data_IF_916277812681
#
_entry.id   IF_916277812681
#
_cell.length_a   1.000
_cell.length_b   1.000
_cell.length_c   1.000
_cell.angle_alpha   90.00
_cell.angle_beta   90.00
_cell.angle_gamma   90.00
#
_symmetry.space_group_name_H-M   'P 1'
#
loop_
_entity.id
_entity.type
_entity.pdbx_description
1 polymer ?
#
# COMPACT_ATOMS: atom_id res chain seq x y z
N UNK A 1 5.36 11.88 -19.05
CA UNK A 1 3.94 11.21 -19.07
C UNK A 1 3.68 11.17 -17.74
N UNK A 2 2.55 11.78 -17.46
CA UNK A 2 1.57 11.32 -15.93
C UNK A 2 0.93 10.26 -16.24
N UNK A 3 0.77 9.58 -15.15
CA UNK A 3 0.03 8.65 -15.07
C UNK A 3 -1.54 8.83 -14.23
N UNK A 4 -2.34 8.58 -14.65
CA UNK A 4 -3.94 9.13 -14.10
C UNK A 4 -3.99 8.32 -12.98
N UNK A 5 -4.15 8.63 -11.74
CA UNK A 5 -3.69 8.06 -10.72
C UNK A 5 -5.33 7.66 -10.16
N UNK A 6 -6.44 7.36 -10.76
CA UNK A 6 -7.52 6.57 -10.54
C UNK A 6 -7.59 5.77 -12.09
N UNK A 7 -6.65 5.49 -12.77
CA UNK A 7 -6.77 3.93 -13.75
C UNK A 7 -6.05 3.32 -13.34
N UNK A 8 -7.04 1.86 -13.71
CA UNK A 8 -5.99 1.08 -13.61
C UNK A 8 -4.75 0.37 -14.12
N UNK A 9 -3.88 0.04 -13.20
CA UNK A 9 -2.21 0.11 -13.91
C UNK A 9 -0.91 1.13 -13.79
N UNK A 10 -1.53 2.18 -12.89
CA UNK A 10 -1.05 3.27 -12.40
C UNK A 10 -0.43 2.99 -11.26
N UNK A 11 0.73 3.59 -10.60
CA UNK A 11 1.84 3.15 -10.17
C UNK A 11 0.94 3.61 -8.38
N UNK A 12 -0.33 4.74 -8.34
CA UNK A 12 -0.59 4.64 -6.94
C UNK A 12 -1.85 4.02 -7.29
N UNK A 13 -2.15 3.12 -7.74
CA UNK A 13 -3.53 1.86 -8.19
C UNK A 13 -4.69 2.88 -8.42
N UNK A 14 -5.94 1.99 -8.08
CA UNK A 14 -7.24 2.85 -8.22
C UNK A 14 -7.85 2.64 -7.45
N UNK A 15 -9.24 3.41 -7.69
CA UNK A 15 -10.07 3.32 -6.92
C UNK A 15 -11.10 2.90 -7.81
N UNK A 16 -11.78 2.10 -7.01
CA UNK A 16 -13.53 1.24 -7.58
C UNK A 16 -13.91 0.69 -6.58
N UNK A 17 -14.89 0.63 -6.80
CA UNK A 17 -16.44 0.22 -5.87
C UNK A 17 -15.85 0.96 -4.16
N UNK A 18 -15.62 1.92 -4.05
CA UNK A 18 -15.60 2.13 -2.34
C UNK A 18 -14.40 1.31 -1.97
N UNK A 19 -13.33 1.01 -2.84
CA UNK A 19 -12.19 0.08 -2.45
C UNK A 19 -11.15 0.72 -3.18
N UNK A 20 -9.79 0.44 -2.58
CA UNK A 20 -8.39 1.65 -3.49
C UNK A 20 -8.03 0.19 -3.63
N UNK A 21 -7.41 -0.11 -4.79
CA UNK A 21 -6.73 -1.24 -4.95
C UNK A 21 -5.16 -1.28 -5.85
N UNK A 22 -4.47 -1.81 -5.17
CA UNK A 22 -3.02 -1.78 -5.04
C UNK A 22 -2.42 -2.91 -5.96
N UNK A 23 -1.70 -3.22 -6.67
CA UNK A 23 -0.63 -4.10 -7.11
C UNK A 23 0.41 -4.42 -7.10
N UNK A 24 0.80 -5.92 -6.37
CA UNK A 24 2.51 -5.62 -6.37
C UNK A 24 2.74 -7.01 -6.96
N UNK A 25 3.95 -7.17 -7.43
CA UNK A 25 4.57 -9.09 -7.27
C UNK A 25 5.85 -8.92 -6.30
N UNK A 26 5.91 -9.95 -5.56
CA UNK A 26 6.20 -10.76 -4.52
C UNK A 26 8.00 -10.67 -4.94
N UNK A 27 8.47 -10.06 -5.03
CA UNK A 27 9.87 -10.30 -5.02
C UNK A 27 11.05 -10.72 -4.18
N UNK A 28 11.90 -11.00 -4.74
CA UNK A 28 12.52 -12.15 -4.07
C UNK A 28 12.95 -11.66 -2.49
N UNK A 29 13.42 -10.65 -2.34
CA UNK A 29 14.04 -9.49 -0.90
C UNK A 29 12.29 -9.83 -0.15
N UNK A 30 11.48 -9.92 -0.50
CA UNK A 30 10.02 -10.29 0.76
C UNK A 30 10.07 -11.39 1.15
N UNK A 31 10.96 -12.57 0.49
CA UNK A 31 10.59 -14.03 0.97
C UNK A 31 11.64 -14.40 1.82
N UNK A 32 11.41 -15.59 2.59
CA UNK A 32 12.16 -15.83 3.72
C UNK A 32 12.83 -17.01 3.16
N UNK A 33 13.64 -17.76 3.68
CA UNK A 33 14.30 -19.11 3.31
C UNK A 33 13.36 -20.19 3.04
N UNK A 34 12.09 -20.13 3.19
CA UNK A 34 10.82 -20.78 2.81
C UNK A 34 10.70 -20.73 1.69
N UNK A 35 10.70 -19.48 0.61
CA UNK A 35 10.47 -18.99 -0.34
C UNK A 35 8.95 -18.38 -0.03
N UNK A 36 8.33 -18.00 0.82
CA UNK A 36 7.63 -17.76 1.05
C UNK A 36 7.26 -16.44 1.42
N UNK A 37 6.55 -15.07 1.56
CA UNK A 37 6.65 -14.00 1.93
C UNK A 37 7.05 -13.62 3.56
N UNK A 38 8.14 -13.39 3.96
CA UNK A 38 8.02 -12.73 5.46
C UNK A 38 6.97 -12.20 6.00
N UNK A 39 6.32 -12.97 7.14
CA UNK A 39 5.02 -12.33 7.28
C UNK A 39 5.43 -10.80 7.77
N UNK A 40 6.26 -10.41 8.56
CA UNK A 40 6.38 -8.63 8.64
C UNK A 40 6.37 -8.17 7.12
N UNK A 41 6.66 -9.04 6.21
CA UNK A 41 6.70 -7.76 5.02
C UNK A 41 4.75 -7.37 4.40
N UNK A 42 4.19 -8.10 4.62
CA UNK A 42 2.95 -7.81 4.59
C UNK A 42 2.55 -6.48 4.97
N UNK A 43 3.17 -6.09 6.53
CA UNK A 43 2.80 -4.67 6.98
C UNK A 43 3.27 -3.55 5.81
N UNK A 44 4.63 -3.91 4.91
CA UNK A 44 5.24 -3.07 4.24
C UNK A 44 4.61 -2.99 3.30
N UNK A 45 3.61 -3.95 2.80
CA UNK A 45 3.00 -4.07 1.43
C UNK A 45 1.48 -3.13 1.66
N UNK A 46 1.13 -3.57 3.15
CA UNK A 46 0.11 -2.62 3.43
C UNK A 46 0.34 -1.13 4.09
N UNK A 47 1.58 -0.81 4.07
CA UNK A 47 1.84 0.98 4.24
C UNK A 47 2.26 1.28 2.79
N UNK A 48 2.46 0.57 1.86
CA UNK A 48 2.93 0.62 0.52
C UNK A 48 1.39 1.44 -0.54
N UNK A 49 0.81 0.24 0.25
CA UNK A 49 -0.97 0.86 -0.09
C UNK A 49 -1.64 1.69 0.40
N UNK A 50 -1.48 2.10 1.87
CA UNK A 50 -1.97 2.94 2.00
C UNK A 50 -1.32 4.17 1.33
N UNK A 51 0.14 4.72 1.44
CA UNK A 51 0.76 5.80 0.62
C UNK A 51 0.39 5.76 -0.51
N UNK A 52 -0.02 5.07 -1.60
CA UNK A 52 -0.82 4.84 -3.18
C UNK A 52 -2.35 5.76 -2.56
N UNK A 53 -3.07 4.93 -1.60
CA UNK A 53 -4.23 5.39 -1.52
C UNK A 53 -4.24 6.89 -1.64
N UNK A 54 -3.30 6.68 -0.58
CA UNK A 54 -3.32 8.87 -0.38
C UNK A 54 -3.15 9.75 -1.41
N UNK A 55 -2.73 9.16 -2.01
CA UNK A 55 -2.15 9.83 -3.92
C UNK A 55 -3.25 9.66 -4.59
N UNK A 56 -3.78 8.29 -4.61
CA UNK A 56 -5.24 8.42 -5.13
C UNK A 56 -5.93 9.77 -5.04
N UNK A 57 -6.32 9.81 -3.78
CA UNK A 57 -7.00 11.40 -3.10
C UNK A 57 -6.66 12.56 -3.05
N UNK A 58 -5.22 12.61 -3.60
CA UNK A 58 -4.36 13.79 -3.87
C UNK A 58 -3.89 14.43 -2.29
N UNK A 59 -3.61 13.33 -1.16
CA UNK A 59 -2.47 13.60 0.03
C UNK A 59 -1.54 13.47 -0.53
N UNK A 60 -0.52 13.74 -0.41
CA UNK A 60 1.16 13.60 -0.71
C UNK A 60 1.61 13.72 0.84
N UNK A 61 2.09 12.54 1.26
CA UNK A 61 2.77 12.59 2.43
C UNK A 61 3.69 13.52 2.87
N UNK A 62 5.02 13.28 1.41
CA UNK A 62 6.08 14.01 1.51
C UNK A 62 5.84 15.44 1.34
N UNK A 63 4.61 15.94 0.89
CA UNK A 63 4.00 17.42 1.12
C UNK A 63 3.99 17.74 2.37
N UNK A 64 2.90 16.81 2.93
CA UNK A 64 2.50 17.04 4.39
C UNK A 64 3.71 17.27 4.97
N UNK A 65 5.05 16.61 5.33
CA UNK A 65 5.60 16.67 5.81
C UNK A 65 6.46 17.93 5.82
N UNK A 66 6.44 18.35 4.39
CA UNK A 66 7.23 19.73 4.41
C UNK A 66 6.93 20.76 4.38
N UNK A 67 5.54 20.42 4.77
CA UNK A 67 4.53 22.16 5.51
C UNK A 67 5.06 22.02 6.75
N UNK A 68 5.62 21.40 7.80
CA UNK A 68 5.45 21.61 8.95
C UNK A 68 4.59 21.25 9.95
N UNK A 69 4.75 20.84 11.00
CA UNK A 69 4.13 20.13 11.86
C UNK A 69 2.41 21.18 12.20
N UNK A 70 2.67 22.31 12.37
CA UNK A 70 1.33 23.31 12.55
C UNK A 70 0.30 23.37 11.33
N UNK A 71 0.87 23.18 9.99
CA UNK A 71 0.04 23.24 8.97
C UNK A 71 -0.22 21.75 8.00
N UNK A 72 0.77 20.76 9.03
CA UNK A 72 0.38 19.10 8.10
C UNK A 72 -0.27 18.22 9.06
N UNK A 73 -1.20 17.46 8.31
CA UNK A 73 -1.93 16.43 9.03
C UNK A 73 -1.39 14.78 8.29
N UNK A 74 -0.42 14.48 9.20
CA UNK A 74 0.15 13.49 9.83
C UNK A 74 -1.09 12.13 9.81
N UNK A 75 -0.53 11.15 9.16
CA UNK A 75 -1.50 10.31 9.33
C UNK A 75 -0.86 8.70 9.94
N UNK A 76 -0.78 8.47 11.05
CA UNK A 76 0.03 7.77 11.78
C UNK A 76 -0.66 6.16 11.94
N UNK A 77 -0.09 5.16 11.95
CA UNK A 77 -0.97 4.13 12.44
C UNK A 77 -1.03 3.56 14.01
N UNK A 78 -2.24 4.02 14.37
CA UNK A 78 -2.61 3.85 16.17
C UNK A 78 -2.48 2.28 16.43
N UNK A 79 -2.80 1.64 15.69
CA UNK A 79 -3.40 -0.09 15.86
C UNK A 79 -3.89 -0.16 14.87
N UNK A 80 -3.22 -2.16 14.55
CA UNK A 80 -2.90 -3.10 13.74
C UNK A 80 -3.53 -4.39 14.13
N UNK A 81 -4.15 -5.16 13.22
CA UNK A 81 -4.38 -6.13 13.90
C UNK A 81 -4.46 -7.06 12.27
N UNK A 82 -3.82 -8.23 12.06
CA UNK A 82 -3.35 -8.98 11.05
C UNK A 82 -4.04 -10.50 11.16
N UNK A 83 -4.80 -11.37 10.26
CA UNK A 83 -4.42 -12.53 10.16
C UNK A 83 -3.94 -13.09 9.04
N UNK A 84 -3.13 -14.13 9.20
CA UNK A 84 -2.55 -14.76 7.79
C UNK A 84 -2.87 -15.77 7.72
N UNK A 85 -3.51 -15.95 6.67
CA UNK A 85 -4.80 -17.08 6.39
C UNK A 85 -3.97 -18.02 5.10
N UNK A 86 -3.19 -17.46 4.59
CA UNK A 86 -2.73 -17.88 3.04
C UNK A 86 -0.85 -17.17 2.96
N UNK A 87 -0.36 -18.33 2.69
CA UNK A 87 1.36 -17.72 2.41
C UNK A 87 1.03 -17.25 0.74
N UNK A 88 2.02 -16.51 0.39
CA UNK A 88 2.22 -16.26 -0.80
C UNK A 88 3.95 -16.55 -1.56
N UNK A 89 4.31 -17.13 -2.33
CA UNK A 89 5.48 -17.20 -2.56
C UNK A 89 6.04 -16.38 -3.65
N UNK A 90 7.40 -16.52 -4.30
CA UNK A 90 8.22 -15.71 -5.11
C UNK A 90 7.51 -15.29 -6.28
N UNK A 91 7.36 -14.39 -6.87
CA UNK A 91 6.84 -14.27 -8.18
C UNK A 91 5.18 -14.17 -8.22
N UNK A 92 4.63 -14.21 -6.86
CA UNK A 92 2.91 -14.22 -6.89
C UNK A 92 2.48 -12.54 -7.12
N UNK A 93 1.77 -12.23 -7.55
CA UNK A 93 0.54 -10.83 -7.67
C UNK A 93 -0.67 -10.80 -6.70
N UNK A 94 0.00 -10.31 -5.98
CA UNK A 94 -0.92 -9.70 -4.80
C UNK A 94 -1.61 -8.21 -5.36
N UNK A 95 -2.57 -8.38 -4.47
CA UNK A 95 -3.89 -6.97 -5.02
C UNK A 95 -4.02 -7.04 -3.42
N UNK A 96 -3.41 -5.51 -3.36
CA UNK A 96 -3.84 -4.97 -1.68
C UNK A 96 -5.25 -4.26 -1.78
N UNK A 97 -6.11 -4.86 -0.83
CA UNK A 97 -7.55 -3.77 -1.37
C UNK A 97 -7.57 -2.99 0.21
N UNK A 98 -8.06 -1.56 0.22
CA UNK A 98 -7.87 -0.87 1.28
C UNK A 98 -9.46 -0.19 1.16
N UNK A 99 -9.82 -0.51 2.41
CA UNK A 99 -11.43 0.43 2.48
C UNK A 99 -11.44 0.90 4.10
N UNK A 100 -11.87 2.34 3.32
CA UNK A 100 -12.33 2.66 5.04
C UNK A 100 -13.36 2.85 5.79
N UNK A 101 -13.32 2.94 7.05
CA UNK A 101 -14.22 2.50 7.71
C UNK A 101 -15.39 3.84 8.77
#
# INVERSE_FOLDING_TARGET
MTADRMTPGGLDGWVEDGAHHYLLRVQFEDTDAGGIVYHANYLAFAERARSAYLRCIDIRQEETMAAGAEDSMMFVVRRLSIDYMRAAGLGAALKVETRLQ
#
